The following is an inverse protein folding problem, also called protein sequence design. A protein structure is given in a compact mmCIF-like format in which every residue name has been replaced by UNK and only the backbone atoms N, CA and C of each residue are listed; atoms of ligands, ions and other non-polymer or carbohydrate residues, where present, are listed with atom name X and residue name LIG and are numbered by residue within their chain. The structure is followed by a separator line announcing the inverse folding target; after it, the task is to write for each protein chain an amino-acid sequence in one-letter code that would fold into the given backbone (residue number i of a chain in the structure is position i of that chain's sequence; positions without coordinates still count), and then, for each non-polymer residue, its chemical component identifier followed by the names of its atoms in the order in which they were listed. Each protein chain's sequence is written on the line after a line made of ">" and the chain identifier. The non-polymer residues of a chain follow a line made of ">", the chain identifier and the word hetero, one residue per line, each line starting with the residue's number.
data_IF_870972340092
#
_entry.id   IF_870972340092
#
_cell.length_a   1.000
_cell.length_b   1.000
_cell.length_c   1.000
_cell.angle_alpha   90.00
_cell.angle_beta   90.00
_cell.angle_gamma   90.00
#
_symmetry.space_group_name_H-M   'P 1'
#
loop_
_entity.id
_entity.type
_entity.pdbx_description
1 polymer ?
#
# COMPACT_ATOMS: atom_id res chain seq x y z
N UNK A 1 -75.30 -34.29 -23.09
CA UNK A 1 -75.94 -33.49 -21.53
C UNK A 1 -75.48 -31.91 -21.97
N UNK A 2 -76.32 -31.18 -22.23
CA UNK A 2 -77.63 -30.52 -21.75
C UNK A 2 -76.93 -30.43 -20.21
N UNK A 3 -77.42 -29.07 -19.30
CA UNK A 3 -77.63 -27.49 -19.93
C UNK A 3 -77.38 -27.12 -18.91
N UNK A 4 -77.22 -25.58 -18.80
CA UNK A 4 -77.81 -24.56 -18.52
C UNK A 4 -77.76 -24.29 -16.83
N UNK A 5 -77.93 -23.08 -16.33
CA UNK A 5 -78.36 -21.89 -16.26
C UNK A 5 -77.47 -20.40 -15.77
N UNK A 6 -77.34 -19.79 -16.48
CA UNK A 6 -77.42 -17.84 -16.67
C UNK A 6 -77.30 -16.81 -15.53
N UNK A 7 -76.32 -16.23 -15.62
CA UNK A 7 -75.84 -15.11 -14.98
C UNK A 7 -77.06 -14.08 -14.98
N UNK A 8 -77.22 -13.08 -13.79
CA UNK A 8 -76.70 -11.70 -14.04
C UNK A 8 -76.34 -11.12 -12.47
N UNK A 9 -75.31 -9.86 -13.34
CA UNK A 9 -75.57 -8.35 -12.46
C UNK A 9 -74.71 -8.09 -11.26
N UNK A 10 -74.04 -7.09 -11.52
CA UNK A 10 -73.43 -5.86 -10.56
C UNK A 10 -73.23 -5.76 -9.11
N UNK A 11 -72.06 -5.12 -8.63
CA UNK A 11 -72.26 -4.39 -7.13
C UNK A 11 -71.18 -4.28 -6.84
N UNK A 12 -70.52 -3.07 -6.35
CA UNK A 12 -69.33 -1.92 -5.40
C UNK A 12 -68.35 -2.58 -5.14
N UNK A 13 -67.22 -2.07 -5.90
CA UNK A 13 -66.38 -1.53 -4.91
C UNK A 13 -66.06 -1.38 -3.47
N UNK A 14 -65.74 -2.39 -2.59
CA UNK A 14 -65.60 -2.05 -1.11
C UNK A 14 -64.08 -2.53 -0.69
N UNK A 15 -63.04 -0.88 -0.43
CA UNK A 15 -62.07 -0.63 0.28
C UNK A 15 -62.14 -1.99 1.43
N UNK A 16 -61.84 -3.19 1.26
CA UNK A 16 -61.16 -3.43 3.06
C UNK A 16 -59.70 -2.67 3.61
N UNK A 17 -59.72 -1.40 4.08
CA UNK A 17 -58.80 -0.74 4.73
C UNK A 17 -58.30 -2.15 6.12
N UNK A 18 -57.18 -2.62 5.59
CA UNK A 18 -56.41 -3.76 6.74
C UNK A 18 -56.06 -2.19 7.73
N UNK A 19 -56.45 -2.41 8.89
CA UNK A 19 -56.56 -2.07 10.27
C UNK A 19 -54.85 -2.31 10.76
N UNK A 20 -53.91 -1.57 10.11
CA UNK A 20 -52.42 -1.44 10.65
C UNK A 20 -52.61 -1.39 11.67
N UNK A 21 -52.47 -2.55 13.03
CA UNK A 21 -51.98 -2.10 14.36
C UNK A 21 -50.80 -1.22 14.77
N UNK A 22 -50.90 0.42 14.56
CA UNK A 22 -50.31 1.11 15.04
C UNK A 22 -49.38 0.38 16.23
N UNK A 23 -48.12 0.10 16.68
CA UNK A 23 -47.01 -0.52 17.58
C UNK A 23 -47.27 0.48 18.43
N UNK A 24 -47.56 0.25 19.40
CA UNK A 24 -47.83 1.68 20.72
C UNK A 24 -46.49 2.25 20.77
N UNK A 25 -46.44 3.21 20.66
CA UNK A 25 -44.77 4.58 20.64
C UNK A 25 -44.99 4.66 22.28
N UNK A 26 -44.41 3.49 23.29
CA UNK A 26 -44.18 3.81 24.44
C UNK A 26 -42.50 3.99 24.55
N UNK A 27 -41.76 5.22 24.36
CA UNK A 27 -40.24 5.57 24.61
C UNK A 27 -39.90 4.69 25.29
N UNK A 28 -39.82 3.03 24.65
CA UNK A 28 -38.80 2.57 25.16
C UNK A 28 -37.41 2.71 23.94
N UNK A 29 -35.93 2.73 24.14
CA UNK A 29 -35.15 3.00 23.55
C UNK A 29 -34.60 1.46 22.43
N UNK A 30 -34.42 1.83 21.47
CA UNK A 30 -34.80 0.74 20.09
C UNK A 30 -33.16 -0.21 20.58
N UNK A 31 -33.78 -1.68 20.24
CA UNK A 31 -33.21 -3.09 20.67
C UNK A 31 -31.48 -2.40 19.93
N UNK A 32 -30.29 -3.07 20.79
CA UNK A 32 -29.36 -2.21 20.19
C UNK A 32 -28.91 -3.60 18.53
N UNK A 33 -29.46 -4.46 18.60
CA UNK A 33 -29.28 -4.94 17.08
C UNK A 33 -30.10 -4.63 16.35
N UNK A 34 -31.56 -3.88 16.48
CA UNK A 34 -31.77 -3.02 15.35
C UNK A 34 -31.82 -2.03 15.03
N UNK A 35 -30.98 -1.27 15.92
CA UNK A 35 -30.05 0.27 15.07
C UNK A 35 -28.96 -0.22 14.33
N UNK A 36 -28.01 -1.26 14.71
CA UNK A 36 -27.27 -1.55 13.57
C UNK A 36 -27.90 -2.73 12.48
N UNK A 37 -29.12 -3.35 12.30
CA UNK A 37 -29.64 -4.06 11.16
C UNK A 37 -28.81 -5.31 11.54
N UNK A 38 -28.30 -6.16 12.75
CA UNK A 38 -27.68 -7.27 12.80
C UNK A 38 -28.53 -8.32 13.37
N UNK A 39 -28.50 -9.60 13.34
CA UNK A 39 -29.01 -10.18 14.31
C UNK A 39 -28.54 -10.97 15.42
N UNK A 40 -29.34 -11.11 16.19
CA UNK A 40 -28.70 -11.71 17.56
C UNK A 40 -27.61 -12.47 17.31
N UNK A 41 -27.46 -13.56 16.65
CA UNK A 41 -25.98 -14.23 16.25
C UNK A 41 -25.54 -13.99 15.57
N UNK A 42 -25.51 -12.45 15.49
CA UNK A 42 -23.88 -11.91 14.58
C UNK A 42 -22.87 -11.79 14.87
N UNK A 43 -21.86 -11.83 14.55
CA UNK A 43 -20.23 -12.03 14.26
C UNK A 43 -19.82 -10.71 14.97
N UNK A 44 -18.69 -10.92 15.34
CA UNK A 44 -17.72 -9.52 15.74
C UNK A 44 -17.28 -8.66 14.51
N UNK A 45 -17.05 -9.67 13.51
CA UNK A 45 -16.62 -8.76 11.92
C UNK A 45 -18.28 -8.52 11.25
N UNK A 46 -19.02 -8.98 11.83
CA UNK A 46 -20.35 -8.38 11.32
C UNK A 46 -20.86 -7.12 12.04
N UNK A 47 -21.01 -7.11 13.04
CA UNK A 47 -21.16 -5.84 14.03
C UNK A 47 -20.21 -4.85 13.51
N UNK A 48 -19.14 -4.99 13.36
CA UNK A 48 -18.18 -4.18 13.11
C UNK A 48 -18.51 -3.61 11.58
N UNK A 49 -18.66 -4.28 10.75
CA UNK A 49 -18.91 -3.88 9.84
C UNK A 49 -20.04 -3.10 9.36
N UNK A 50 -21.15 -3.88 10.55
CA UNK A 50 -22.72 -2.99 9.92
C UNK A 50 -22.60 -1.22 11.00
N UNK A 51 -21.40 -1.50 11.69
CA UNK A 51 -21.57 0.14 12.35
C UNK A 51 -20.83 1.11 11.68
N UNK A 52 -19.43 0.55 10.66
CA UNK A 52 -19.08 1.28 9.68
C UNK A 52 -20.29 1.78 8.49
N UNK A 53 -20.92 0.73 8.10
CA UNK A 53 -22.04 1.19 7.18
C UNK A 53 -23.13 2.34 7.64
N UNK A 54 -23.65 2.25 8.99
CA UNK A 54 -24.47 2.86 9.18
C UNK A 54 -23.48 4.62 9.89
N UNK A 55 -22.09 4.59 10.70
CA UNK A 55 -21.65 5.42 10.96
C UNK A 55 -21.17 6.72 9.50
N UNK A 56 -20.99 5.68 8.90
CA UNK A 56 -21.30 6.63 7.14
C UNK A 56 -22.55 7.10 6.60
N UNK A 57 -23.53 6.86 6.79
CA UNK A 57 -24.61 7.21 6.31
C UNK A 57 -25.14 8.06 7.80
N UNK A 58 -24.99 8.09 8.71
CA UNK A 58 -25.10 9.13 9.90
C UNK A 58 -23.87 10.17 9.84
N UNK A 59 -22.87 10.08 9.18
CA UNK A 59 -22.00 11.29 9.89
C UNK A 59 -22.28 12.59 9.44
N UNK A 60 -22.15 13.67 10.48
CA UNK A 60 -22.46 14.63 10.73
C UNK A 60 -22.28 15.32 9.50
N UNK A 61 -21.28 15.62 9.00
CA UNK A 61 -20.38 16.07 8.13
C UNK A 61 -20.66 16.04 6.52
N UNK A 62 -21.55 15.07 6.43
CA UNK A 62 -22.51 14.36 5.32
C UNK A 62 -23.94 14.94 5.24
N UNK A 63 -24.35 15.01 6.66
CA UNK A 63 -25.99 15.58 7.13
C UNK A 63 -25.71 16.61 7.80
N UNK A 64 -25.19 17.98 7.36
CA UNK A 64 -25.01 19.34 8.21
C UNK A 64 -26.25 19.33 8.82
N UNK A 65 -27.37 19.69 8.10
CA UNK A 65 -29.02 19.99 8.00
C UNK A 65 -29.58 19.10 8.63
N UNK A 66 -29.58 18.03 9.15
CA UNK A 66 -30.38 17.19 9.72
C UNK A 66 -29.85 16.91 11.21
N UNK A 67 -30.71 17.39 12.56
CA UNK A 67 -30.01 17.50 13.63
C UNK A 67 -30.60 15.86 14.19
N UNK A 68 -31.45 15.43 13.37
CA UNK A 68 -31.90 14.02 13.99
C UNK A 68 -30.78 13.12 13.49
N UNK A 69 -29.60 13.47 12.34
CA UNK A 69 -28.40 11.92 12.15
C UNK A 69 -27.51 12.61 13.37
N UNK A 70 -27.04 13.32 13.78
CA UNK A 70 -26.21 13.38 15.19
C UNK A 70 -27.04 12.35 16.21
N UNK A 71 -28.26 12.58 16.42
CA UNK A 71 -28.77 11.58 17.99
C UNK A 71 -28.82 10.15 16.90
N UNK A 72 -28.94 9.60 15.94
CA UNK A 72 -29.16 8.43 14.80
C UNK A 72 -27.20 7.88 15.49
N UNK A 73 -26.16 9.17 15.22
CA UNK A 73 -25.12 8.33 15.68
C UNK A 73 -24.56 8.30 16.66
N UNK A 74 -25.26 8.90 17.73
CA UNK A 74 -24.89 8.34 19.34
C UNK A 74 -25.53 7.19 19.49
N UNK A 75 -26.40 6.56 18.78
CA UNK A 75 -27.55 5.79 19.10
C UNK A 75 -27.08 4.08 18.78
N UNK A 76 -26.07 4.62 16.89
CA UNK A 76 -25.23 3.52 16.84
C UNK A 76 -23.95 3.42 17.67
N UNK A 77 -23.16 4.22 17.92
CA UNK A 77 -22.09 4.48 18.88
C UNK A 77 -22.34 3.55 19.83
N UNK A 78 -23.43 3.85 20.96
CA UNK A 78 -23.60 3.16 22.26
C UNK A 78 -23.78 1.94 21.71
N UNK A 79 -24.84 1.44 20.81
CA UNK A 79 -25.04 0.12 20.19
C UNK A 79 -23.72 -0.70 20.03
N UNK A 80 -22.57 -0.08 19.32
CA UNK A 80 -21.49 -1.38 19.22
C UNK A 80 -20.54 -1.34 20.12
N UNK A 81 -20.49 -0.08 21.13
CA UNK A 81 -19.53 -0.64 22.31
C UNK A 81 -20.41 -1.58 23.30
N UNK A 82 -21.42 -1.46 23.47
CA UNK A 82 -21.86 -2.55 24.17
C UNK A 82 -22.17 -4.23 23.48
N UNK A 83 -22.47 -4.16 22.43
CA UNK A 83 -22.11 -5.21 21.10
C UNK A 83 -20.59 -5.66 21.32
N UNK A 84 -19.80 -5.22 21.26
CA UNK A 84 -18.86 -5.60 21.26
C UNK A 84 -17.77 -6.32 22.20
N UNK A 85 -18.29 -5.90 23.73
CA UNK A 85 -17.71 -6.59 24.67
C UNK A 85 -18.72 -7.80 25.15
N UNK A 86 -18.26 -8.45 25.26
CA UNK A 86 -18.39 -9.91 25.29
C UNK A 86 -19.38 -10.26 26.77
N UNK A 87 -18.68 -9.96 27.69
CA UNK A 87 -19.42 -8.79 29.30
C UNK A 87 -20.69 -8.03 29.10
N UNK A 88 -20.62 -7.25 28.55
CA UNK A 88 -21.83 -6.53 28.40
C UNK A 88 -22.59 -6.35 27.42
N UNK A 89 -22.63 -7.67 26.39
CA UNK A 89 -23.17 -7.83 25.50
C UNK A 89 -24.00 -9.47 25.66
N UNK A 90 -23.17 -9.83 26.49
CA UNK A 90 -24.31 -10.90 27.64
C UNK A 90 -25.17 -10.53 28.71
N UNK A 91 -25.00 -8.99 29.12
CA UNK A 91 -25.67 -8.59 30.35
C UNK A 91 -26.89 -8.15 29.56
N UNK A 92 -26.29 -7.04 28.93
CA UNK A 92 -28.02 -6.76 28.02
C UNK A 92 -28.72 -7.67 27.36
N UNK A 93 -28.07 -8.93 27.08
CA UNK A 93 -28.70 -10.21 26.51
C UNK A 93 -29.78 -10.78 27.15
N UNK A 94 -29.39 -10.56 28.86
CA UNK A 94 -29.78 -10.94 29.65
C UNK A 94 -31.09 -9.93 30.80
N UNK A 95 -30.29 -8.67 30.42
CA UNK A 95 -31.45 -7.87 31.35
C UNK A 95 -31.77 -6.46 30.60
N UNK A 96 -31.54 -7.01 29.31
CA UNK A 96 -31.68 -5.69 28.32
C UNK A 96 -31.87 -4.17 28.19
N UNK A 97 -31.76 -3.23 27.84
CA UNK A 97 -31.25 -1.76 27.99
C UNK A 97 -31.08 -1.55 29.48
N UNK A 98 -32.31 -2.13 30.36
CA UNK A 98 -31.77 -1.74 31.82
C UNK A 98 -30.74 -2.41 32.69
N UNK A 99 -29.87 -3.25 31.87
CA UNK A 99 -28.82 -4.01 32.50
C UNK A 99 -27.35 -3.15 32.31
N UNK A 100 -27.50 -2.43 30.90
CA UNK A 100 -26.69 -1.77 30.84
C UNK A 100 -26.47 -0.43 31.24
N UNK A 101 -27.72 0.03 31.42
CA UNK A 101 -27.87 1.45 31.55
C UNK A 101 -27.67 2.12 33.15
N UNK A 102 -28.25 0.63 33.77
CA UNK A 102 -27.62 0.52 35.25
C UNK A 102 -26.18 -0.03 36.33
N UNK A 103 -25.35 -0.22 35.19
CA UNK A 103 -24.26 -0.62 35.43
C UNK A 103 -23.25 0.93 35.52
N UNK A 104 -23.89 1.88 35.35
CA UNK A 104 -22.83 2.87 35.09
C UNK A 104 -23.04 3.42 36.56
N UNK A 105 -22.52 3.02 37.53
CA UNK A 105 -23.00 3.71 38.77
C UNK A 105 -22.07 2.13 40.03
N UNK A 106 -20.10 2.58 39.68
CA UNK A 106 -19.23 1.52 41.11
C UNK A 106 -18.57 1.38 40.08
N UNK A 107 -17.38 2.12 40.69
CA UNK A 107 -15.33 1.74 40.10
C UNK A 107 -15.05 2.87 39.00
N UNK A 108 -14.52 3.60 39.36
CA UNK A 108 -13.16 4.53 38.98
C UNK A 108 -12.97 4.25 37.66
N UNK A 109 -12.83 4.90 37.28
CA UNK A 109 -12.31 5.44 36.05
C UNK A 109 -13.01 6.77 34.52
N UNK A 110 -12.64 8.28 34.66
CA UNK A 110 -13.15 9.21 34.26
C UNK A 110 -13.88 8.91 32.79
N UNK A 111 -14.90 8.99 33.01
CA UNK A 111 -16.21 9.21 31.71
C UNK A 111 -16.26 10.35 31.34
N UNK A 112 -16.10 11.24 30.34
CA UNK A 112 -16.48 12.33 29.64
C UNK A 112 -18.05 12.28 29.74
N UNK A 113 -18.60 13.15 30.59
CA UNK A 113 -19.59 13.69 30.68
C UNK A 113 -19.96 14.64 31.63
N UNK A 114 -20.16 16.24 31.48
CA UNK A 114 -20.32 17.16 32.42
C UNK A 114 -20.11 18.48 31.97
N UNK A 115 -21.24 18.64 31.40
CA UNK A 115 -20.97 20.30 31.13
C UNK A 115 -22.49 20.88 30.42
N UNK A 116 -23.29 21.05 31.75
CA UNK A 116 -24.68 22.28 31.37
C UNK A 116 -24.42 23.30 30.45
N UNK A 117 -25.84 23.72 30.53
CA UNK A 117 -25.80 24.55 29.10
C UNK A 117 -25.82 26.18 29.73
N UNK A 118 -25.42 26.66 29.06
CA UNK A 118 -24.49 28.62 29.10
C UNK A 118 -23.22 28.53 29.21
N UNK A 119 -22.94 29.27 28.01
CA UNK A 119 -20.89 29.66 28.01
C UNK A 119 -20.54 29.40 26.68
N UNK A 120 -20.72 30.68 25.81
CA UNK A 120 -20.42 30.63 24.67
C UNK A 120 -18.79 30.51 24.34
N UNK A 121 -18.16 30.27 23.05
CA UNK A 121 -17.63 30.76 21.96
C UNK A 121 -15.79 29.84 22.90
N UNK A 122 -15.79 29.29 21.92
CA UNK A 122 -13.91 28.55 22.30
C UNK A 122 -13.96 27.11 21.22
N UNK A 123 -12.86 27.37 20.37
CA UNK A 123 -12.85 26.05 19.36
C UNK A 123 -11.97 25.10 20.07
N UNK A 124 -12.88 24.14 20.65
CA UNK A 124 -12.23 22.73 21.26
C UNK A 124 -12.64 21.80 20.19
N UNK A 125 -11.33 20.84 19.31
CA UNK A 125 -11.82 20.02 18.41
C UNK A 125 -12.24 18.86 19.23
N UNK A 126 -13.43 18.22 18.48
CA UNK A 126 -14.12 17.14 18.74
C UNK A 126 -12.88 16.10 18.19
N UNK A 127 -12.41 15.09 19.03
CA UNK A 127 -11.19 14.36 18.32
C UNK A 127 -11.86 13.54 17.16
N UNK A 128 -13.27 13.24 16.97
CA UNK A 128 -13.81 12.93 15.71
C UNK A 128 -13.59 13.43 14.81
N UNK A 129 -14.27 14.68 14.91
CA UNK A 129 -14.12 15.85 14.02
C UNK A 129 -12.74 16.07 13.02
N UNK A 130 -11.50 16.11 14.35
CA UNK A 130 -10.37 16.12 13.66
C UNK A 130 -9.72 15.34 12.95
N UNK A 131 -10.09 14.06 13.61
CA UNK A 131 -9.78 12.71 12.71
C UNK A 131 -10.34 13.22 11.03
N UNK A 132 -11.70 13.15 11.05
CA UNK A 132 -12.16 13.31 9.55
C UNK A 132 -11.81 14.07 8.94
N UNK A 133 -11.31 15.85 9.47
CA UNK A 133 -10.35 16.74 8.44
C UNK A 133 -9.41 16.57 8.35
N UNK A 134 -8.86 16.12 8.80
CA UNK A 134 -7.30 15.27 8.27
C UNK A 134 -7.75 14.68 8.00
N UNK A 135 -8.65 13.29 7.35
CA UNK A 135 -8.53 12.38 6.38
C UNK A 135 -8.86 13.12 5.25
N UNK A 136 -9.86 14.11 5.63
CA UNK A 136 -10.64 14.53 4.18
C UNK A 136 -9.95 15.42 3.08
N UNK A 137 -8.67 14.94 3.07
CA UNK A 137 -7.83 15.10 1.96
C UNK A 137 -7.53 13.96 0.86
N UNK A 138 -7.95 13.48 1.51
CA UNK A 138 -7.54 11.65 0.75
C UNK A 138 -8.66 10.38 0.35
N UNK A 139 -9.93 11.03 0.93
CA UNK A 139 -10.68 9.81 1.38
C UNK A 139 -11.88 9.27 0.15
N UNK A 140 -11.17 9.71 -0.90
CA UNK A 140 -11.94 9.04 -1.98
C UNK A 140 -11.47 7.86 -2.89
N UNK A 141 -10.23 7.23 -2.58
CA UNK A 141 -9.64 5.87 -3.14
C UNK A 141 -9.00 5.23 -1.84
N UNK A 142 -9.58 5.46 -0.73
CA UNK A 142 -8.74 3.87 0.38
C UNK A 142 -9.99 2.79 0.51
N UNK A 143 -9.34 1.43 0.15
CA UNK A 143 -9.87 0.63 0.81
C UNK A 143 -10.72 0.52 1.66
N UNK A 144 -11.06 -0.26 2.49
CA UNK A 144 -12.36 -0.81 4.01
C UNK A 144 -11.09 -0.99 4.93
N UNK A 145 -9.72 -1.84 4.39
CA UNK A 145 -8.79 -2.28 5.36
C UNK A 145 -7.91 -1.24 6.14
N UNK A 146 -7.77 -0.26 4.45
CA UNK A 146 -7.04 0.64 5.11
C UNK A 146 -7.54 2.16 5.92
N UNK A 147 -8.95 2.16 5.47
CA UNK A 147 -9.78 2.90 6.99
C UNK A 147 -9.91 2.37 7.68
N UNK A 148 -9.69 1.11 8.00
CA UNK A 148 -10.02 0.87 9.35
C UNK A 148 -8.85 0.59 10.28
N UNK A 149 -7.47 0.34 9.43
CA UNK A 149 -6.22 0.43 10.13
C UNK A 149 -5.81 1.68 10.82
N UNK A 150 -6.11 2.52 9.88
CA UNK A 150 -6.21 3.88 10.72
C UNK A 150 -6.95 4.21 11.53
N UNK A 151 -8.24 3.81 11.44
CA UNK A 151 -9.18 4.00 12.34
C UNK A 151 -8.81 3.43 13.86
N UNK A 152 -8.49 2.06 13.71
CA UNK A 152 -7.78 1.67 14.91
C UNK A 152 -6.49 2.04 15.55
N UNK A 153 -5.71 2.58 14.58
CA UNK A 153 -4.32 3.29 14.80
C UNK A 153 -4.88 4.49 16.04
N UNK A 154 -6.25 4.91 15.97
CA UNK A 154 -6.78 6.80 16.69
C UNK A 154 -7.63 5.76 17.63
N UNK A 155 -7.98 5.19 17.49
CA UNK A 155 -9.43 4.52 18.76
C UNK A 155 -8.97 3.40 19.51
N UNK A 156 -8.50 2.09 18.61
CA UNK A 156 -7.76 0.78 19.39
C UNK A 156 -6.61 1.31 20.28
N UNK A 157 -5.98 2.05 20.22
CA UNK A 157 -4.62 2.10 21.65
C UNK A 157 -4.59 3.45 22.07
N UNK A 158 -4.51 2.81 23.54
CA UNK A 158 -4.72 3.56 24.38
C UNK A 158 -3.81 4.67 24.34
N UNK A 159 -4.83 6.14 24.71
CA UNK A 159 -4.09 7.42 25.30
C UNK A 159 -2.16 7.35 24.92
N UNK A 160 -1.65 7.68 24.11
CA UNK A 160 -0.47 8.54 24.16
C UNK A 160 -0.46 9.71 22.99
N UNK A 161 -1.67 10.40 22.79
CA UNK A 161 -1.34 11.86 22.02
C UNK A 161 0.07 12.01 22.50
N UNK A 162 1.10 11.83 21.74
CA UNK A 162 2.58 12.27 21.36
C UNK A 162 2.08 13.79 20.86
N UNK A 163 1.77 14.74 21.51
CA UNK A 163 2.50 15.95 20.81
C UNK A 163 3.68 16.32 20.00
N UNK A 164 3.47 16.36 18.91
CA UNK A 164 4.97 16.65 17.75
C UNK A 164 4.33 16.50 16.32
N UNK A 165 3.99 18.43 16.01
CA UNK A 165 4.72 19.24 16.89
C UNK A 165 3.88 20.28 15.07
N UNK A 166 3.99 21.63 16.31
CA UNK A 166 4.17 22.80 15.31
C UNK A 166 4.85 23.98 16.05
N UNK A 167 6.11 24.21 15.23
CA UNK A 167 6.73 25.28 15.97
C UNK A 167 5.80 26.76 15.95
N UNK A 168 6.45 27.37 16.62
CA UNK A 168 6.12 28.46 17.06
C UNK A 168 6.84 29.22 17.93
N UNK A 169 7.69 30.19 17.94
CA UNK A 169 8.70 30.65 19.06
C UNK A 169 7.68 31.90 20.10
N UNK A 170 8.37 32.56 21.02
CA UNK A 170 8.82 33.20 21.29
C UNK A 170 7.75 33.86 22.40
N UNK A 171 7.95 34.17 23.70
CA UNK A 171 6.83 34.81 24.71
C UNK A 171 7.28 34.32 25.83
N UNK A 172 8.07 34.79 26.98
CA UNK A 172 8.12 34.41 28.20
C UNK A 172 6.76 34.74 28.86
N UNK A 173 6.61 33.97 30.48
CA UNK A 173 6.16 34.51 31.24
C UNK A 173 5.34 33.87 32.27
N UNK A 174 5.48 33.28 33.00
CA UNK A 174 4.75 33.02 34.59
C UNK A 174 3.67 32.36 34.48
N UNK A 175 4.14 30.73 35.22
CA UNK A 175 3.26 30.14 36.13
C UNK A 175 3.53 29.13 36.77
N UNK A 176 4.95 29.50 37.69
CA UNK A 176 5.41 28.90 38.68
C UNK A 176 4.22 28.40 39.95
N UNK A 177 3.78 26.78 39.36
CA UNK A 177 3.42 26.52 40.73
C UNK A 177 2.60 25.31 40.25
N UNK A 178 3.32 23.84 40.48
CA UNK A 178 3.08 22.48 40.79
C UNK A 178 4.03 21.87 40.73
N UNK A 179 4.32 21.77 41.87
CA UNK A 179 5.84 20.43 41.94
C UNK A 179 4.69 19.13 41.79
N UNK A 180 5.17 18.71 40.95
CA UNK A 180 4.56 17.00 40.49
C UNK A 180 5.69 16.03 40.19
N UNK A 181 6.46 15.49 40.66
CA UNK A 181 7.50 14.56 40.74
C UNK A 181 7.54 13.63 39.32
N UNK A 182 8.22 14.30 38.54
CA UNK A 182 8.33 13.56 36.94
C UNK A 182 8.73 12.70 37.32
N UNK A 183 7.83 11.23 36.80
CA UNK A 183 8.93 9.95 36.53
C UNK A 183 9.84 10.26 36.08
N UNK A 184 11.08 9.49 36.59
CA UNK A 184 12.60 9.21 36.34
C UNK A 184 12.59 8.99 34.78
N UNK A 185 13.18 9.17 33.57
CA UNK A 185 13.17 8.96 32.50
C UNK A 185 13.60 7.83 32.04
N UNK A 186 12.62 7.18 31.62
CA UNK A 186 12.85 5.64 31.41
C UNK A 186 14.09 5.12 30.79
N UNK A 187 14.71 4.03 31.34
CA UNK A 187 16.19 3.85 31.59
C UNK A 187 16.68 3.72 29.65
N UNK A 188 17.84 3.97 29.53
CA UNK A 188 18.01 4.11 27.57
C UNK A 188 17.88 2.92 27.31
N UNK A 189 17.66 2.44 26.05
CA UNK A 189 17.86 1.27 25.30
C UNK A 189 19.31 1.39 24.73
N UNK A 190 19.36 -0.28 24.43
CA UNK A 190 20.98 -0.02 23.41
C UNK A 190 20.61 0.21 22.17
N UNK A 191 22.11 1.19 21.45
CA UNK A 191 22.55 2.00 20.44
C UNK A 191 21.66 1.26 18.91
N UNK A 192 20.65 2.10 17.76
CA UNK A 192 20.78 1.29 16.95
C UNK A 192 21.48 1.18 15.88
N UNK A 193 22.21 0.10 15.39
CA UNK A 193 22.95 -0.26 14.37
C UNK A 193 22.69 0.16 13.06
N UNK A 194 23.05 0.85 11.85
CA UNK A 194 23.30 0.81 10.49
C UNK A 194 24.37 0.35 9.60
N UNK A 195 24.40 -0.70 9.07
CA UNK A 195 25.45 -1.07 7.93
C UNK A 195 24.68 -1.41 6.64
N UNK A 196 25.32 -1.52 6.05
CA UNK A 196 25.03 -1.75 4.19
C UNK A 196 25.60 -3.30 4.00
N UNK A 197 24.82 -3.62 3.26
CA UNK A 197 25.65 -5.22 2.84
C UNK A 197 25.38 -5.03 1.47
N UNK A 198 26.05 -6.07 0.58
CA UNK A 198 26.11 -6.12 -0.85
C UNK A 198 25.80 -7.38 -0.79
N UNK A 199 25.09 -7.13 -1.60
CA UNK A 199 24.25 -8.59 -2.44
C UNK A 199 24.47 -9.12 -3.62
N UNK A 200 24.86 -9.92 -4.65
CA UNK A 200 24.81 -9.99 -5.94
C UNK A 200 23.34 -9.85 -6.62
N UNK A 201 23.39 -9.49 -8.24
CA UNK A 201 22.08 -9.29 -8.27
C UNK A 201 21.05 -10.53 -8.11
N UNK A 202 21.79 -11.29 -8.74
CA UNK A 202 20.68 -12.84 -8.56
C UNK A 202 20.25 -13.59 -7.61
N UNK A 203 20.93 -13.35 -6.01
CA UNK A 203 20.06 -13.19 -4.94
C UNK A 203 19.32 -12.48 -4.43
N UNK A 204 19.57 -11.13 -4.81
CA UNK A 204 18.65 -10.28 -4.48
C UNK A 204 17.15 -10.71 -5.88
N UNK A 205 16.92 -10.86 -6.59
CA UNK A 205 16.14 -11.30 -7.17
C UNK A 205 15.63 -13.06 -6.81
N UNK A 206 16.31 -13.75 -6.52
CA UNK A 206 15.78 -15.50 -6.14
C UNK A 206 15.41 -15.28 -4.49
N UNK A 207 15.93 -14.23 -3.77
CA UNK A 207 15.69 -14.14 -2.32
C UNK A 207 16.52 -15.44 -1.84
N UNK A 208 17.44 -14.41 -0.90
CA UNK A 208 18.50 -15.65 -0.35
C UNK A 208 18.57 -15.19 1.20
N UNK A 209 18.82 -16.59 1.96
CA UNK A 209 18.97 -16.56 3.38
C UNK A 209 21.01 -16.01 3.22
N UNK A 210 21.14 -15.08 3.60
CA UNK A 210 22.75 -14.60 3.69
C UNK A 210 23.22 -14.57 5.21
N UNK A 211 24.37 -15.15 5.64
CA UNK A 211 24.95 -14.54 7.04
C UNK A 211 25.50 -13.42 6.44
N UNK A 212 25.22 -12.42 7.53
CA UNK A 212 25.90 -11.44 7.92
C UNK A 212 26.38 -11.08 9.59
N UNK A 213 28.36 -10.69 9.18
CA UNK A 213 28.90 -10.49 10.63
C UNK A 213 28.44 -9.47 11.04
N UNK A 214 27.87 -9.18 12.03
CA UNK A 214 27.93 -8.04 12.82
C UNK A 214 28.40 -8.08 13.76
N UNK A 215 29.61 -6.60 14.18
CA UNK A 215 30.31 -5.77 14.68
C UNK A 215 29.50 -5.09 15.62
N UNK A 216 29.62 -5.39 17.45
CA UNK A 216 28.96 -4.71 18.16
C UNK A 216 29.68 -4.30 19.08
N UNK A 217 29.04 -3.33 20.30
CA UNK A 217 29.82 -2.97 21.66
C UNK A 217 29.30 -3.84 22.37
N UNK A 218 29.38 -4.42 23.00
CA UNK A 218 28.48 -4.83 24.95
C UNK A 218 29.69 -4.47 25.91
N UNK A 219 29.36 -4.29 27.11
CA UNK A 219 29.60 -4.18 28.27
C UNK A 219 29.20 -5.82 29.19
N UNK A 220 30.87 -6.09 29.57
CA UNK A 220 31.50 -6.58 30.36
C UNK A 220 30.55 -6.46 31.66
N UNK A 221 30.26 -7.52 32.94
CA UNK A 221 29.75 -7.03 34.43
C UNK A 221 30.43 -5.90 34.97
N UNK A 222 31.52 -5.77 34.58
CA UNK A 222 32.11 -4.71 35.26
C UNK A 222 32.24 -3.37 34.48
N UNK A 223 31.13 -3.04 33.91
CA UNK A 223 30.75 -1.96 32.74
C UNK A 223 31.67 -1.70 31.68
N UNK A 224 33.04 -2.75 30.89
CA UNK A 224 34.13 -2.19 30.45
C UNK A 224 33.53 -2.67 28.79
N UNK A 225 33.66 -1.49 27.95
CA UNK A 225 33.47 -1.78 26.63
C UNK A 225 33.88 -2.84 26.42
N UNK A 226 33.47 -4.16 25.20
CA UNK A 226 33.97 -5.03 24.45
C UNK A 226 33.44 -4.88 23.22
N UNK A 227 34.42 -4.92 21.97
CA UNK A 227 33.37 -5.42 20.63
C UNK A 227 33.27 -6.72 20.12
N UNK A 228 32.32 -7.28 20.00
CA UNK A 228 31.99 -8.70 20.08
C UNK A 228 31.46 -8.67 18.34
N UNK A 229 31.62 -9.66 17.75
CA UNK A 229 31.21 -10.05 16.19
C UNK A 229 30.34 -11.14 16.36
N UNK A 230 29.37 -11.00 15.87
CA UNK A 230 28.07 -12.39 16.25
C UNK A 230 27.39 -12.27 14.43
N UNK A 231 27.56 -13.38 14.07
CA UNK A 231 26.97 -13.65 12.37
C UNK A 231 25.11 -13.78 12.90
N UNK A 232 24.88 -13.22 11.97
CA UNK A 232 23.21 -13.16 12.01
C UNK A 232 22.89 -13.59 10.36
N UNK A 233 21.75 -14.89 10.42
CA UNK A 233 21.39 -14.96 9.31
C UNK A 233 19.91 -14.17 8.92
N UNK A 234 20.14 -13.27 7.96
CA UNK A 234 19.36 -12.69 7.28
C UNK A 234 18.59 -13.14 6.13
N UNK A 235 17.21 -13.02 6.41
CA UNK A 235 16.75 -13.26 4.73
C UNK A 235 16.36 -12.53 4.19
N UNK A 236 16.31 -11.92 2.98
CA UNK A 236 16.54 -11.36 1.51
C UNK A 236 15.42 -11.47 1.29
N UNK A 237 14.11 -10.87 0.91
CA UNK A 237 13.01 -11.00 0.15
C UNK A 237 13.53 -10.95 -1.28
N UNK A 238 12.34 -11.71 -1.82
CA UNK A 238 12.37 -12.54 -3.13
C UNK A 238 12.22 -10.61 -4.31
N UNK A 239 13.36 -9.98 -4.65
CA UNK A 239 13.01 -9.20 -5.68
C UNK A 239 13.13 -7.72 -5.30
N UNK A 240 14.04 -8.05 -3.66
CA UNK A 240 14.44 -7.12 -3.45
C UNK A 240 15.30 -5.87 -3.85
N UNK A 241 14.80 -4.75 -3.47
CA UNK A 241 15.85 -3.01 -4.64
C UNK A 241 17.09 -2.66 -3.62
N UNK A 242 18.28 -2.04 -4.50
CA UNK A 242 19.04 -1.65 -4.07
C UNK A 242 18.70 -0.26 -3.15
N UNK A 243 19.22 -0.21 -1.81
CA UNK A 243 18.80 0.83 -1.20
C UNK A 243 17.71 0.21 0.26
N UNK A 244 17.08 -0.95 -0.33
CA UNK A 244 15.89 -1.24 0.53
C UNK A 244 16.31 -1.54 2.31
N UNK A 245 15.65 -1.20 3.10
CA UNK A 245 16.53 -1.13 4.70
C UNK A 245 15.46 -2.63 5.19
N UNK A 246 16.55 -3.64 5.86
CA UNK A 246 15.62 -4.40 6.39
C UNK A 246 16.29 -4.19 8.02
N UNK A 247 15.20 -4.22 8.78
CA UNK A 247 15.13 -4.48 10.15
C UNK A 247 14.99 -5.94 10.81
N UNK A 248 16.26 -5.69 11.99
CA UNK A 248 16.31 -7.37 12.72
C UNK A 248 16.19 -6.47 14.36
N UNK A 249 15.06 -6.76 14.99
CA UNK A 249 14.33 -6.43 15.91
C UNK A 249 15.43 -6.40 16.76
N UNK A 250 15.65 -5.85 17.99
CA UNK A 250 16.84 -6.25 19.03
C UNK A 250 18.11 -6.57 18.71
N UNK A 251 18.65 -6.62 17.55
CA UNK A 251 19.87 -7.16 17.34
C UNK A 251 21.51 -5.90 17.15
N UNK A 252 20.62 -4.86 17.40
CA UNK A 252 21.55 -3.93 17.48
C UNK A 252 22.47 -3.84 18.81
N UNK A 253 22.99 -2.59 18.89
CA UNK A 253 23.83 -2.49 20.59
C UNK A 253 23.29 -2.81 21.79
N UNK A 254 24.48 -3.39 22.77
CA UNK A 254 23.52 -3.56 24.16
C UNK A 254 22.93 -1.88 24.85
N UNK A 255 22.55 -2.05 25.84
CA UNK A 255 22.25 -1.10 26.61
C UNK A 255 23.24 -0.71 27.58
N UNK A 256 23.76 0.57 27.77
CA UNK A 256 24.72 1.24 28.91
C UNK A 256 24.60 0.76 30.11
N UNK A 257 25.68 0.62 30.77
CA UNK A 257 25.43 0.05 32.04
C UNK A 257 24.42 1.12 33.22
N UNK A 258 22.89 0.32 33.49
CA UNK A 258 22.03 1.45 34.60
C UNK A 258 21.40 0.96 33.60
N UNK A 259 20.81 1.01 31.70
CA UNK A 259 20.21 0.97 30.73
C UNK A 259 19.15 0.30 31.03
N UNK A 260 17.94 0.36 30.34
CA UNK A 260 16.39 -0.74 30.38
C UNK A 260 17.09 -2.15 29.98
N UNK A 261 18.58 -2.27 29.81
CA UNK A 261 18.82 -4.06 29.37
C UNK A 261 17.96 -4.38 27.50
N UNK A 262 17.37 -3.52 27.06
CA UNK A 262 16.83 -4.12 26.04
C UNK A 262 17.31 -3.59 24.76
N UNK A 263 18.08 -4.54 23.66
CA UNK A 263 18.98 -3.93 22.74
C UNK A 263 18.05 -2.77 22.16
N UNK A 264 19.27 -2.38 21.35
CA UNK A 264 18.83 -1.48 20.16
C UNK A 264 18.35 -2.41 18.50
N UNK A 265 17.74 -1.97 17.71
CA UNK A 265 17.30 -2.27 16.30
C UNK A 265 19.24 -2.34 15.35
N UNK A 266 18.98 -3.38 14.45
CA UNK A 266 20.26 -3.40 13.13
C UNK A 266 19.11 -3.05 11.74
N UNK A 267 19.74 -2.24 11.33
CA UNK A 267 18.99 -1.59 10.27
C UNK A 267 19.98 -2.01 9.10
N UNK A 268 19.98 -2.82 8.07
CA UNK A 268 20.47 -3.71 6.62
C UNK A 268 20.11 -2.94 5.41
N UNK A 269 21.08 -1.77 5.15
CA UNK A 269 20.77 -1.61 3.93
C UNK A 269 21.45 -2.48 2.87
N UNK A 270 20.44 -2.51 1.82
CA UNK A 270 20.74 -3.82 0.58
C UNK A 270 21.30 -2.90 -0.34
N UNK A 271 22.92 -3.07 -0.24
CA UNK A 271 23.32 -3.00 -2.28
C UNK A 271 23.57 -3.70 -3.13
N UNK A 272 22.95 -4.03 -3.73
CA UNK A 272 22.63 -4.52 -5.04
C UNK A 272 23.78 -4.58 -5.60
N UNK A 273 24.60 -5.77 -6.17
CA UNK A 273 25.97 -5.05 -7.50
C UNK A 273 24.92 -5.60 -8.78
N UNK A 274 25.83 -4.39 -9.67
CA UNK A 274 25.65 -4.59 -10.86
C UNK A 274 25.82 -6.28 -11.50
N UNK A 275 24.95 -6.70 -12.29
CA UNK A 275 25.12 -7.84 -13.36
C UNK A 275 25.81 -7.64 -14.98
N UNK A 276 26.33 -7.81 -15.30
CA UNK A 276 27.20 -7.62 -16.96
C UNK A 276 26.14 -7.96 -17.47
N UNK A 277 24.69 -8.84 -17.49
CA UNK A 277 23.97 -9.29 -18.19
C UNK A 277 22.05 -9.01 -18.27
N UNK A 278 22.22 -8.96 -17.00
CA UNK A 278 21.25 -8.37 -16.77
C UNK A 278 21.20 -6.75 -16.07
N UNK A 279 20.13 -6.10 -16.74
CA UNK A 279 20.04 -4.48 -16.17
C UNK A 279 18.58 -4.63 -15.30
N UNK A 280 18.33 -3.99 -14.44
CA UNK A 280 17.15 -3.86 -13.70
C UNK A 280 16.83 -2.71 -13.63
N UNK A 281 15.03 -2.69 -14.58
CA UNK A 281 14.35 -1.20 -14.14
C UNK A 281 13.42 -1.87 -13.69
N UNK A 282 13.01 -1.07 -12.22
CA UNK A 282 11.93 -1.56 -11.31
C UNK A 282 11.72 -3.23 -11.29
N UNK A 283 10.36 -3.43 -11.90
CA UNK A 283 10.22 -5.12 -12.02
C UNK A 283 10.82 -5.57 -13.37
N UNK A 284 11.22 -4.82 -14.42
CA UNK A 284 11.29 -5.44 -15.54
C UNK A 284 13.04 -5.29 -15.83
N UNK A 285 13.42 -6.83 -16.60
CA UNK A 285 14.92 -6.95 -16.73
C UNK A 285 15.08 -6.39 -18.32
N UNK A 286 16.38 -6.09 -18.17
CA UNK A 286 16.88 -5.40 -20.17
C UNK A 286 18.00 -6.17 -20.25
N UNK A 287 17.91 -6.95 -20.97
CA UNK A 287 19.47 -7.75 -21.74
C UNK A 287 19.39 -7.66 -23.10
N UNK A 288 20.25 -7.61 -23.72
CA UNK A 288 20.89 -7.45 -24.68
C UNK A 288 21.60 -8.58 -25.33
N UNK A 289 20.40 -8.98 -26.96
CA UNK A 289 21.03 -10.07 -27.31
C UNK A 289 20.92 -9.91 -28.33
N UNK A 290 21.83 -10.28 -28.81
CA UNK A 290 23.17 -10.64 -30.44
C UNK A 290 22.50 -11.55 -31.34
N UNK A 291 21.90 -11.36 -32.13
CA UNK A 291 20.61 -11.45 -33.23
C UNK A 291 21.73 -11.83 -34.95
N UNK A 292 22.19 -12.67 -35.19
CA UNK A 292 22.90 -12.82 -36.66
C UNK A 292 21.69 -12.24 -37.86
N UNK A 293 22.40 -11.14 -39.04
CA UNK A 293 21.84 -10.73 -40.00
C UNK A 293 20.65 -11.80 -40.46
N UNK A 294 21.28 -12.63 -40.63
CA UNK A 294 20.28 -13.95 -41.65
C UNK A 294 18.84 -14.01 -40.59
N UNK A 295 19.12 -14.32 -39.29
CA UNK A 295 17.76 -14.68 -38.31
C UNK A 295 17.08 -13.52 -37.96
N UNK A 296 17.59 -12.42 -38.02
CA UNK A 296 16.91 -11.37 -38.10
C UNK A 296 15.88 -10.85 -39.21
N UNK A 297 16.74 -10.80 -40.55
CA UNK A 297 16.05 -10.78 -41.45
C UNK A 297 14.75 -12.17 -42.05
N UNK A 298 14.81 -13.64 -41.92
CA UNK A 298 14.39 -14.52 -42.46
C UNK A 298 13.27 -15.02 -41.58
N UNK A 299 13.72 -14.17 -39.90
CA UNK A 299 12.88 -15.21 -38.94
C UNK A 299 13.90 -16.21 -38.50
N UNK A 300 13.67 -16.44 -37.20
CA UNK A 300 14.08 -17.81 -36.08
C UNK A 300 13.37 -17.92 -35.15
N UNK A 301 14.05 -19.17 -34.53
CA UNK A 301 14.19 -19.07 -33.15
C UNK A 301 15.46 -18.83 -32.35
N UNK A 302 16.20 -18.40 -31.62
CA UNK A 302 17.33 -18.00 -30.82
C UNK A 302 16.69 -18.17 -29.11
N UNK A 303 17.31 -19.17 -28.27
CA UNK A 303 17.66 -18.99 -26.93
C UNK A 303 18.37 -17.90 -26.41
N UNK A 304 17.30 -17.23 -25.41
CA UNK A 304 17.52 -16.30 -24.06
C UNK A 304 17.57 -16.50 -23.03
N UNK A 305 19.03 -16.19 -21.92
CA UNK A 305 19.00 -16.71 -20.55
C UNK A 305 18.02 -15.55 -19.72
N UNK A 306 17.36 -16.43 -19.37
CA UNK A 306 16.26 -15.73 -18.13
C UNK A 306 16.28 -15.71 -16.71
N UNK A 307 15.97 -15.34 -16.03
CA UNK A 307 16.21 -15.82 -14.53
C UNK A 307 16.31 -17.11 -13.85
N UNK A 308 15.23 -17.75 -14.83
CA UNK A 308 14.68 -19.31 -14.39
C UNK A 308 15.70 -20.00 -14.90
N UNK A 309 15.94 -19.46 -16.26
CA UNK A 309 16.09 -20.91 -16.78
C UNK A 309 16.15 -20.52 -18.48
N UNK A 310 17.00 -21.02 -19.69
CA UNK A 310 17.03 -20.71 -21.01
C UNK A 310 15.65 -20.78 -21.44
N UNK A 311 15.46 -20.07 -22.66
CA UNK A 311 13.94 -19.90 -23.00
C UNK A 311 14.43 -19.26 -24.40
N UNK A 312 13.44 -20.55 -25.46
CA UNK A 312 13.36 -20.03 -26.75
C UNK A 312 12.71 -19.03 -27.28
N UNK A 313 13.11 -17.85 -27.83
CA UNK A 313 12.75 -16.59 -28.19
C UNK A 313 12.04 -17.23 -29.67
N UNK A 314 11.70 -16.60 -30.62
CA UNK A 314 10.49 -16.15 -31.62
C UNK A 314 11.44 -14.94 -32.47
N UNK A 315 11.98 -15.02 -32.97
CA UNK A 315 12.13 -13.43 -33.80
C UNK A 315 11.64 -13.58 -35.54
N UNK A 316 10.78 -12.20 -34.93
CA UNK A 316 9.87 -12.30 -36.45
C UNK A 316 11.19 -11.91 -37.46
N UNK A 317 10.47 -12.53 -38.81
CA UNK A 317 11.44 -11.43 -39.88
C UNK A 317 11.04 -10.49 -40.08
N UNK A 318 12.34 -9.51 -40.45
CA UNK A 318 12.30 -8.23 -41.07
C UNK A 318 12.43 -7.24 -39.31
N UNK A 319 12.67 -8.27 -38.47
CA UNK A 319 13.59 -7.30 -36.87
C UNK A 319 14.70 -6.36 -37.22
N UNK A 320 14.07 -5.25 -36.54
CA UNK A 320 15.27 -4.23 -36.54
C UNK A 320 16.11 -4.18 -35.93
N UNK A 321 17.40 -3.40 -35.89
CA UNK A 321 18.22 -3.50 -34.77
C UNK A 321 17.74 -2.71 -33.49
N UNK A 322 17.65 -2.60 -32.17
CA UNK A 322 17.54 -1.84 -31.45
C UNK A 322 15.76 -2.20 -31.37
N UNK A 323 15.56 -3.36 -32.06
CA UNK A 323 13.90 -3.70 -31.70
C UNK A 323 14.14 -4.45 -30.09
N UNK A 324 12.84 -3.98 -29.63
CA UNK A 324 12.82 -4.90 -28.24
C UNK A 324 11.33 -5.69 -28.42
N UNK A 325 12.11 -6.75 -27.94
CA UNK A 325 10.70 -7.72 -27.88
C UNK A 325 10.76 -8.46 -26.03
N UNK A 326 9.43 -8.46 -25.79
CA UNK A 326 9.26 -8.56 -24.50
C UNK A 326 8.41 -9.92 -23.94
N UNK A 327 9.28 -10.81 -23.24
CA UNK A 327 9.18 -12.46 -22.83
C UNK A 327 8.32 -11.57 -21.62
N UNK A 328 6.74 -11.54 -21.05
CA UNK A 328 6.22 -11.31 -20.31
C UNK A 328 6.24 -12.21 -18.96
N UNK A 329 6.32 -12.07 -17.97
CA UNK A 329 6.38 -12.95 -16.53
C UNK A 329 7.71 -13.36 -15.95
N UNK A 330 8.70 -13.00 -17.52
CA UNK A 330 9.80 -13.54 -17.18
C UNK A 330 11.27 -12.49 -16.43
N UNK A 331 10.24 -11.13 -15.75
CA UNK A 331 11.28 -10.52 -14.94
C UNK A 331 11.03 -10.62 -13.57
N UNK A 332 11.46 -9.34 -12.45
CA UNK A 332 11.44 -9.78 -11.36
C UNK A 332 10.32 -10.01 -10.46
N UNK A 333 10.21 -10.59 -9.54
CA UNK A 333 9.28 -11.21 -9.08
C UNK A 333 8.61 -9.52 -7.81
N UNK A 334 7.52 -8.87 -7.68
CA UNK A 334 7.07 -8.13 -6.66
C UNK A 334 6.59 -8.64 -5.60
N UNK A 335 6.76 -8.05 -4.19
CA UNK A 335 5.90 -8.18 -3.35
C UNK A 335 4.18 -8.75 -3.11
N UNK A 336 4.13 -8.90 -4.51
CA UNK A 336 2.46 -8.80 -4.30
C UNK A 336 2.36 -11.04 -5.56
N UNK A 337 3.88 -10.97 -5.88
CA UNK A 337 3.71 -11.93 -6.56
C UNK A 337 3.26 -12.39 -7.93
N UNK A 338 3.23 -10.83 -8.90
CA UNK A 338 3.02 -10.06 -10.03
C UNK A 338 4.52 -10.29 -10.29
N UNK A 339 5.21 -11.14 -11.67
CA UNK A 339 6.02 -10.57 -12.29
C UNK A 339 6.35 -9.77 -13.50
N UNK A 340 7.46 -9.35 -13.42
CA UNK A 340 7.39 -7.92 -14.76
C UNK A 340 8.05 -8.82 -15.71
N UNK A 341 8.41 -7.99 -17.16
CA UNK A 341 8.61 -8.73 -18.18
C UNK A 341 10.18 -8.96 -17.99
N UNK A 342 11.06 -9.40 -19.13
CA UNK A 342 12.34 -9.80 -19.72
C UNK A 342 12.23 -8.35 -20.73
N UNK A 343 12.81 -7.73 -20.96
CA UNK A 343 13.18 -7.14 -22.15
C UNK A 343 14.43 -7.49 -23.06
N UNK A 344 13.76 -7.99 -24.27
CA UNK A 344 15.39 -8.36 -25.14
C UNK A 344 15.66 -7.45 -25.92
N UNK A 345 16.63 -6.74 -26.22
CA UNK A 345 17.35 -5.99 -26.78
C UNK A 345 18.07 -6.27 -28.11
N UNK A 346 17.28 -5.97 -29.32
CA UNK A 346 17.91 -6.66 -30.08
C UNK A 346 19.15 -6.13 -31.07
N UNK A 347 20.58 -6.63 -30.60
CA UNK A 347 21.57 -6.15 -31.57
C UNK A 347 22.06 -6.75 -32.70
N UNK A 348 22.11 -6.62 -33.69
CA UNK A 348 22.27 -7.39 -35.20
C UNK A 348 24.10 -7.47 -34.88
N UNK A 349 24.51 -8.87 -35.26
CA UNK A 349 25.72 -9.20 -35.80
C UNK A 349 26.04 -9.36 -36.94
N UNK A 350 26.52 -8.38 -37.43
CA UNK A 350 26.93 -8.70 -39.01
C UNK A 350 28.44 -9.54 -38.78
N UNK A 351 28.98 -10.08 -39.79
CA UNK A 351 29.65 -11.34 -40.12
C UNK A 351 30.64 -10.32 -40.46
N UNK A 352 32.20 -10.24 -39.79
CA UNK A 352 33.34 -9.43 -40.17
C UNK A 352 33.82 -10.00 -41.36
N UNK A 353 33.54 -11.36 -41.89
CA UNK A 353 33.99 -12.03 -43.12
C UNK A 353 33.29 -12.79 -43.46
N UNK A 354 33.49 -12.81 -45.14
CA UNK A 354 32.17 -13.41 -46.04
C UNK A 354 33.13 -14.44 -46.98
N UNK A 355 32.93 -15.61 -46.97
CA UNK A 355 32.99 -16.13 -48.47
C UNK A 355 32.86 -15.87 -49.50
N UNK A 356 33.45 -16.50 -50.76
CA UNK A 356 33.02 -15.87 -52.36
C UNK A 356 31.64 -15.90 -52.74
N UNK A 357 31.21 -17.27 -52.20
CA UNK A 357 29.62 -17.59 -52.59
C UNK A 357 28.87 -16.57 -51.96
N UNK A 358 29.23 -16.26 -50.30
CA UNK A 358 28.43 -15.68 -49.57
C UNK A 358 28.49 -14.37 -50.06
N UNK A 359 29.04 -13.16 -50.69
CA UNK A 359 29.62 -11.94 -51.65
C UNK A 359 28.43 -12.17 -52.52
N UNK A 360 28.71 -13.29 -53.67
CA UNK A 360 28.01 -13.17 -54.60
C UNK A 360 26.36 -13.20 -53.99
N UNK A 361 26.06 -13.63 -53.55
CA UNK A 361 24.59 -13.62 -53.18
C UNK A 361 24.39 -12.50 -52.59
N UNK A 362 25.03 -11.57 -51.51
CA UNK A 362 24.69 -10.66 -51.16
C UNK A 362 24.86 -9.44 -52.38
N UNK A 363 25.66 -8.92 -53.82
CA UNK A 363 25.72 -8.57 -54.51
C UNK A 363 24.23 -8.82 -55.12
N UNK A 364 23.84 -10.11 -55.39
CA UNK A 364 23.08 -10.11 -55.92
C UNK A 364 21.68 -9.63 -55.81
N UNK A 365 21.70 -9.89 -54.25
CA UNK A 365 20.40 -9.41 -53.27
C UNK A 365 20.49 -7.75 -53.33
N UNK A 366 21.65 -7.06 -53.41
CA UNK A 366 21.95 -5.84 -53.73
C UNK A 366 21.70 -5.02 -54.40
N UNK A 367 21.30 -5.96 -56.15
CA UNK A 367 20.82 -5.53 -57.60
C UNK A 367 19.38 -5.91 -57.32
N UNK A 368 18.97 -6.31 -56.66
CA UNK A 368 17.28 -6.31 -56.45
C UNK A 368 16.47 -5.33 -55.60
N UNK A 369 17.49 -4.99 -55.06
CA UNK A 369 17.28 -3.64 -54.07
C UNK A 369 17.48 -2.68 -54.42
N UNK A 370 18.59 -2.41 -55.24
CA UNK A 370 18.52 -1.10 -55.71
C UNK A 370 17.73 -1.01 -57.23
N UNK A 371 16.72 -1.82 -57.55
CA UNK A 371 16.16 -1.58 -58.44
C UNK A 371 14.68 -0.88 -57.56
N UNK A 372 14.81 -1.27 -56.55
CA UNK A 372 13.75 -0.33 -55.37
C UNK A 372 13.95 0.88 -55.04
N UNK A 373 15.13 1.50 -55.39
CA UNK A 373 15.54 3.24 -55.24
C UNK A 373 16.13 3.65 -54.15
N UNK A 374 16.34 2.56 -52.88
CA UNK A 374 16.56 3.04 -51.61
C UNK A 374 17.81 4.04 -51.49
N UNK A 375 19.23 3.55 -52.69
CA UNK A 375 20.23 4.50 -52.74
C UNK A 375 20.37 5.97 -53.04
N UNK A 376 19.53 5.84 -54.05
CA UNK A 376 18.93 7.10 -55.01
C UNK A 376 17.94 8.30 -53.49
N UNK A 377 17.41 7.38 -52.96
CA UNK A 377 16.84 7.91 -51.58
C UNK A 377 17.57 9.01 -50.45
N UNK A 378 18.06 7.70 -50.15
CA UNK A 378 19.43 8.19 -49.06
C UNK A 378 19.81 9.38 -50.09
N UNK A 379 20.91 9.16 -51.07
CA UNK A 379 21.57 10.29 -51.91
C UNK A 379 21.00 11.45 -51.69
N UNK A 380 19.55 11.30 -52.30
CA UNK A 380 18.85 12.65 -52.32
C UNK A 380 18.40 13.12 -50.34
N UNK A 381 18.29 12.32 -49.88
CA UNK A 381 18.74 13.53 -48.44
C UNK A 381 19.86 13.76 -47.94
N UNK A 382 20.60 13.24 -47.78
CA UNK A 382 21.98 13.50 -48.00
C UNK A 382 22.52 15.08 -48.29
N UNK A 383 22.12 15.03 -49.72
CA UNK A 383 21.91 16.37 -50.34
C UNK A 383 21.41 17.54 -50.13
N UNK A 384 19.83 17.06 -49.87
CA UNK A 384 19.26 17.69 -49.10
C UNK A 384 19.82 18.53 -47.44
N UNK A 385 19.99 17.58 -46.78
CA UNK A 385 21.04 18.22 -45.40
C UNK A 385 21.81 18.91 -45.83
N UNK A 386 22.42 18.80 -46.85
CA UNK A 386 23.19 19.62 -46.91
C UNK A 386 23.21 20.60 -47.71
N UNK A 387 22.10 20.58 -48.04
CA UNK A 387 21.44 22.16 -48.92
C UNK A 387 21.12 23.30 -47.51
N UNK A 388 20.67 22.70 -46.60
CA UNK A 388 19.81 23.33 -45.24
C UNK A 388 21.57 23.73 -44.32
N UNK A 389 22.07 22.95 -44.24
CA UNK A 389 23.39 23.42 -43.48
C UNK A 389 23.97 24.56 -44.06
N UNK A 390 24.39 24.61 -45.61
CA UNK A 390 24.50 25.56 -46.28
C UNK A 390 23.79 26.95 -46.32
N UNK A 391 22.55 27.02 -46.00
CA UNK A 391 21.23 27.74 -46.21
C UNK A 391 21.35 28.62 -44.57
N UNK A 392 21.75 27.45 -43.88
CA UNK A 392 21.89 28.01 -42.15
C UNK A 392 23.11 28.91 -41.74
N UNK A 393 24.57 28.37 -42.59
CA UNK A 393 25.61 29.23 -42.13
C UNK A 393 25.59 30.72 -43.07
N UNK A 394 24.98 30.77 -44.30
CA UNK A 394 24.82 31.53 -44.82
C UNK A 394 23.73 32.51 -43.90
N UNK A 395 23.20 32.67 -43.46
CA UNK A 395 22.03 33.12 -42.42
C UNK A 395 23.27 33.87 -41.31
N UNK A 396 23.93 32.96 -41.07
CA UNK A 396 24.18 32.76 -39.55
C UNK A 396 25.76 33.90 -39.82
N UNK A 397 25.61 34.05 -41.25
CA UNK A 397 27.09 35.08 -41.66
C UNK A 397 26.52 36.29 -41.77
N UNK A 398 25.01 36.95 -41.89
CA UNK A 398 24.32 38.35 -42.48
C UNK A 398 23.37 38.51 -41.11
#
# INVERSE_FOLDING_TARGET
>A
MCNKVRSPVAGAKCSRRGFHASRPTCAAKRDFYDVLGVGKSASDAELKKAYFAKAKQYHPDANRDDPSAADKFKEVTEAYEVLKDSSKRATYDRFGHAGVEGGMGGGGGGGFGGGGPGGGGGGGADPYAEFFRQTRGGAQQMNQDDFFSAFEQVFGGGARFRQAGGGGGGGGGGFGGFGGFGAPPPPPRGADLRMAIRVPFLDAVAGAKRDVAVDYTTHDPAGRARRVSKTLTVTLPRGIDSGATIRLAGQGGDAPPGGSGAKGDLYLEVQVEPDPYFRREGQDIHVDLTVPLTTAILGGTMDVCTLDGVVELKIPPGTQPGAVLALRGKGIAGGGGARGAQLVHVRLQLPHTLTPRQRELLEEWRKLEDGRGAAARAARAAQEALRRVEQHRARAAT
#
